data_IF_303776531544
#
_entry.id   IF_303776531544
#
_cell.length_a   1.000
_cell.length_b   1.000
_cell.length_c   1.000
_cell.angle_alpha   90.00
_cell.angle_beta   90.00
_cell.angle_gamma   90.00
#
_symmetry.space_group_name_H-M   'P 1'
#
loop_
_entity.id
_entity.type
_entity.pdbx_description
1 polymer ?
#
# COMPACT_ATOMS: atom_id res chain seq x y z
N UNK A 1 14.44 -9.02 11.51
CA UNK A 1 13.69 -9.67 13.19
C UNK A 1 13.37 -7.73 13.30
N UNK A 2 14.49 -6.80 13.38
CA UNK A 2 14.36 -5.57 13.87
C UNK A 2 13.18 -4.65 13.19
N UNK A 3 13.40 -4.59 12.05
CA UNK A 3 11.95 -4.19 11.39
C UNK A 3 10.72 -4.02 11.72
N UNK A 4 10.49 -5.40 11.84
CA UNK A 4 9.14 -5.66 12.12
C UNK A 4 9.53 -5.61 13.85
N UNK A 5 9.66 -5.53 14.59
CA UNK A 5 10.07 -5.04 16.02
C UNK A 5 9.77 -3.60 16.34
N UNK A 6 10.22 -2.89 15.59
CA UNK A 6 9.70 -1.68 15.00
C UNK A 6 8.27 -1.20 14.70
N UNK A 7 7.98 -1.91 13.74
CA UNK A 7 6.87 -1.43 12.98
C UNK A 7 5.53 -2.25 14.34
N UNK A 8 5.78 -3.43 14.72
CA UNK A 8 5.03 -3.84 15.86
C UNK A 8 4.94 -3.20 17.13
N UNK A 9 6.30 -2.63 17.21
CA UNK A 9 6.38 -1.64 18.63
C UNK A 9 5.60 -0.45 18.53
N UNK A 10 4.64 -0.05 17.20
CA UNK A 10 4.45 0.65 16.66
C UNK A 10 5.29 2.57 16.45
N UNK A 11 6.71 2.42 16.62
CA UNK A 11 6.92 3.35 16.51
C UNK A 11 7.06 3.72 14.94
N UNK A 12 6.66 2.64 14.00
CA UNK A 12 7.09 2.87 12.57
C UNK A 12 5.27 2.96 12.11
N UNK A 13 4.45 3.57 11.58
CA UNK A 13 3.21 3.55 10.76
C UNK A 13 3.29 3.21 9.82
N UNK A 14 3.09 2.48 9.46
CA UNK A 14 2.57 2.03 7.60
C UNK A 14 1.68 2.43 7.30
N UNK A 15 1.70 3.34 6.69
CA UNK A 15 -0.59 4.10 6.27
C UNK A 15 -0.42 3.21 4.69
N UNK A 16 -1.66 2.89 4.50
CA UNK A 16 -2.64 2.21 3.47
C UNK A 16 -2.98 3.06 3.07
N UNK A 17 -2.97 3.65 1.75
CA UNK A 17 -4.13 4.70 1.27
C UNK A 17 -4.66 4.50 0.10
N UNK A 18 -4.39 3.09 -0.56
CA UNK A 18 -5.37 2.68 -1.29
C UNK A 18 -5.29 1.26 -1.40
N UNK A 19 -6.37 0.30 -1.61
CA UNK A 19 -7.01 -0.92 -1.52
C UNK A 19 -7.50 -1.45 -2.92
N UNK A 20 -6.60 -2.00 -3.74
CA UNK A 20 -7.79 -2.63 -4.49
C UNK A 20 -7.89 -3.88 -4.78
N UNK A 21 -8.75 -4.64 -5.70
CA UNK A 21 -9.16 -5.95 -5.43
C UNK A 21 -8.22 -6.48 -6.99
N UNK A 22 -8.16 -7.90 -6.72
CA UNK A 22 -6.79 -8.77 -7.28
C UNK A 22 -7.37 -8.20 -8.80
N UNK A 23 -8.70 -8.40 -8.77
CA UNK A 23 -8.97 -7.93 -10.52
C UNK A 23 -8.97 -7.07 -11.04
N UNK A 24 -8.48 -5.61 -10.12
CA UNK A 24 -8.58 -4.38 -10.67
C UNK A 24 -6.79 -3.63 -10.88
N UNK A 25 -6.14 -4.78 -10.76
CA UNK A 25 -4.97 -4.62 -11.27
C UNK A 25 -4.61 -3.23 -11.82
N UNK A 26 -5.41 -3.60 -13.01
CA UNK A 26 -5.32 -2.51 -14.66
C UNK A 26 -5.68 -1.45 -14.11
N UNK A 27 -6.44 -1.17 -13.33
CA UNK A 27 -6.85 0.02 -12.55
C UNK A 27 -5.48 0.99 -11.29
N UNK A 28 -5.43 -0.19 -10.37
CA UNK A 28 -4.07 0.04 -9.62
C UNK A 28 -3.12 1.02 -10.35
N UNK A 29 -2.09 0.32 -11.45
CA UNK A 29 -1.66 0.72 -12.41
C UNK A 29 -1.16 1.85 -13.06
N UNK A 30 -3.00 1.77 -13.83
CA UNK A 30 -3.14 3.51 -14.21
C UNK A 30 -2.72 4.55 -13.38
N UNK A 31 -3.79 4.31 -12.30
CA UNK A 31 -3.88 5.36 -11.29
C UNK A 31 -2.19 5.78 -10.26
N UNK A 32 -1.17 4.60 -10.43
CA UNK A 32 0.15 4.62 -10.25
C UNK A 32 0.57 5.74 -10.93
N UNK A 33 0.59 5.33 -12.70
CA UNK A 33 1.27 6.29 -13.86
C UNK A 33 0.69 7.67 -13.61
N UNK A 34 -0.91 7.73 -13.41
CA UNK A 34 -0.98 9.08 -13.34
C UNK A 34 -0.47 9.99 -12.20
N UNK A 35 -0.39 9.17 -11.38
CA UNK A 35 0.38 10.41 -10.11
C UNK A 35 -0.78 10.38 -9.18
N UNK A 36 -1.99 9.71 -9.49
CA UNK A 36 -2.91 10.15 -8.23
C UNK A 36 -2.86 9.14 -6.78
N UNK A 37 -2.14 7.78 -6.93
CA UNK A 37 -1.98 7.55 -5.56
C UNK A 37 -0.44 8.16 -4.76
N UNK A 38 -0.85 8.38 -3.46
CA UNK A 38 0.16 8.56 -2.44
C UNK A 38 0.23 7.75 -1.45
N UNK A 39 1.30 7.19 -0.97
CA UNK A 39 1.50 6.64 0.33
C UNK A 39 1.78 5.51 -0.49
N UNK A 40 1.23 4.30 0.21
CA UNK A 40 1.33 3.02 -0.30
C UNK A 40 -0.35 1.84 -0.55
N UNK A 41 0.08 1.87 -2.01
CA UNK A 41 -1.01 0.57 -2.43
C UNK A 41 -0.93 -0.42 -2.27
N UNK A 42 -2.00 -0.83 -1.69
CA UNK A 42 -1.91 -3.13 -1.72
C UNK A 42 -3.01 -3.31 -2.64
N UNK A 43 -2.94 -4.53 -3.17
CA UNK A 43 -3.81 -5.39 -3.65
C UNK A 43 -4.72 -6.45 -2.64
N UNK A 44 -5.74 -7.02 -3.06
CA UNK A 44 -6.82 -7.55 -1.63
C UNK A 44 -7.22 -9.05 -2.80
N UNK A 45 -7.92 -9.58 -2.35
CA UNK A 45 -8.10 -10.95 -2.75
C UNK A 45 -9.22 -11.14 -2.51
#
# INVERSE_FOLDING_TARGET
DDLFDVVGSGAVKIRIDQRYNQADVAQAHRDLEARKTTGSTVLVI
#
